data_IF_420975889186
#
_entry.id   IF_420975889186
#
_cell.length_a   1.000
_cell.length_b   1.000
_cell.length_c   1.000
_cell.angle_alpha   90.00
_cell.angle_beta   90.00
_cell.angle_gamma   90.00
#
_symmetry.space_group_name_H-M   'P 1'
#
loop_
_entity.id
_entity.type
_entity.pdbx_description
1 polymer ?
#
# COMPACT_ATOMS: atom_id res chain seq x y z
N UNK A 1 -8.71 -1.85 -2.30
CA UNK A 1 -7.52 -0.75 -2.22
C UNK A 1 -8.24 0.66 -1.87
N UNK A 2 -7.63 2.14 -2.19
CA UNK A 2 -8.14 3.27 -2.32
C UNK A 2 -7.46 4.32 -3.62
N UNK A 3 -8.30 4.75 -4.28
CA UNK A 3 -7.41 5.86 -5.14
C UNK A 3 -6.72 6.96 -4.32
N UNK A 4 -5.92 7.75 -4.90
CA UNK A 4 -5.61 8.91 -4.61
C UNK A 4 -6.53 10.19 -4.63
N UNK A 5 -7.12 9.57 -5.72
CA UNK A 5 -8.62 10.53 -6.36
C UNK A 5 -9.48 10.96 -4.83
N UNK A 6 -10.16 9.77 -4.16
CA UNK A 6 -10.76 9.37 -3.33
C UNK A 6 -10.30 9.40 -2.12
N UNK A 7 -9.10 9.71 -1.75
CA UNK A 7 -8.53 10.40 -0.47
C UNK A 7 -8.37 11.67 -0.64
N UNK A 8 -8.39 12.31 -1.77
CA UNK A 8 -8.45 13.80 -1.62
C UNK A 8 -9.94 14.41 -1.89
N UNK A 9 -10.74 13.87 -2.41
CA UNK A 9 -11.82 14.21 -2.80
C UNK A 9 -13.34 13.91 -1.12
N UNK A 10 -12.38 13.49 -0.27
CA UNK A 10 -13.48 13.60 1.06
C UNK A 10 -13.18 13.99 1.92
N UNK A 11 -14.29 14.70 2.83
CA UNK A 11 -14.29 15.49 4.11
C UNK A 11 -13.01 16.04 4.51
N UNK A 12 -12.09 15.34 4.80
CA UNK A 12 -10.89 15.50 5.29
C UNK A 12 -9.94 14.88 4.24
N UNK A 13 -9.57 15.60 3.38
CA UNK A 13 -8.39 15.59 2.11
C UNK A 13 -7.09 14.91 2.77
N UNK A 14 -6.42 14.06 2.04
CA UNK A 14 -5.43 13.36 2.62
C UNK A 14 -4.71 13.23 1.67
N UNK A 15 -3.32 12.86 1.73
CA UNK A 15 -2.49 12.08 0.70
C UNK A 15 -1.67 11.04 1.54
N UNK A 16 -0.56 9.97 0.92
CA UNK A 16 -0.11 9.12 0.91
C UNK A 16 1.37 9.88 0.52
N UNK A 17 2.63 9.39 1.15
CA UNK A 17 3.81 9.22 0.93
C UNK A 17 4.27 8.25 1.01
N UNK A 18 5.44 8.02 0.21
CA UNK A 18 6.17 6.78 0.40
C UNK A 18 7.87 7.38 1.20
N UNK A 19 7.82 6.87 2.66
CA UNK A 19 8.87 7.07 3.46
C UNK A 19 9.67 5.85 2.94
N UNK A 20 9.75 4.82 3.01
CA UNK A 20 10.79 3.74 2.59
C UNK A 20 9.98 2.84 1.65
N UNK A 21 10.96 2.18 0.66
CA UNK A 21 10.10 1.30 -0.39
C UNK A 21 11.78 0.36 -0.42
N UNK A 22 11.36 -1.26 -0.14
CA UNK A 22 12.64 -2.26 -0.32
C UNK A 22 12.20 -3.26 -1.13
N UNK A 23 12.86 -3.56 -2.08
CA UNK A 23 12.47 -4.49 -3.55
C UNK A 23 13.68 -5.53 -3.09
N UNK A 24 13.27 -7.07 -3.27
CA UNK A 24 14.41 -8.07 -3.65
C UNK A 24 13.25 -8.50 -5.15
N UNK A 25 14.07 -9.08 -6.33
CA UNK A 25 13.91 -9.52 -7.54
C UNK A 25 14.34 -10.65 -7.41
N UNK A 26 13.53 -11.66 -7.19
CA UNK A 26 13.71 -13.25 -7.27
C UNK A 26 14.30 -14.00 -8.55
N UNK A 27 13.03 -13.61 -9.39
CA UNK A 27 13.47 -14.03 -11.46
C UNK A 27 12.97 -13.08 -11.57
N UNK A 28 13.91 -13.20 -12.98
CA UNK A 28 12.87 -11.86 -14.25
C UNK A 28 11.68 -12.47 -14.81
N UNK A 29 11.12 -10.92 -15.19
CA UNK A 29 10.54 -11.07 -16.46
C UNK A 29 10.71 -11.10 -16.97
N UNK A 30 10.07 -11.49 -18.67
CA UNK A 30 10.12 -11.38 -19.67
C UNK A 30 9.27 -10.27 -20.27
N UNK A 31 9.82 -9.66 -21.93
CA UNK A 31 8.61 -8.99 -22.60
C UNK A 31 7.62 -9.76 -22.01
N UNK A 32 6.12 -9.17 -22.77
CA UNK A 32 4.13 -9.69 -22.78
C UNK A 32 4.43 -10.42 -21.46
N UNK A 33 5.21 -11.01 -20.59
CA UNK A 33 4.97 -11.42 -19.38
C UNK A 33 3.56 -10.93 -18.58
N UNK A 34 2.27 -11.80 -18.59
CA UNK A 34 1.67 -10.90 -18.05
C UNK A 34 1.69 -11.19 -16.35
N UNK A 35 1.75 -10.23 -15.41
CA UNK A 35 2.50 -9.91 -14.46
C UNK A 35 1.12 -9.85 -13.64
N UNK A 36 0.85 -9.87 -12.21
CA UNK A 36 -0.04 -9.60 -11.00
C UNK A 36 0.74 -8.91 -9.99
N UNK A 37 0.15 -8.03 -9.53
CA UNK A 37 0.86 -7.35 -8.12
C UNK A 37 -0.45 -7.47 -6.73
N UNK A 38 0.11 -8.22 -6.12
CA UNK A 38 -0.77 -8.34 -5.01
C UNK A 38 -0.28 -8.00 -3.73
N UNK A 39 -1.60 -6.90 -3.33
CA UNK A 39 -0.89 -5.93 -1.84
C UNK A 39 -1.88 -6.31 -1.06
N UNK A 40 -1.26 -6.16 0.20
CA UNK A 40 -1.87 -6.59 1.52
C UNK A 40 -1.25 -5.24 2.31
N UNK A 41 -2.37 -4.69 3.10
CA UNK A 41 -1.86 -4.06 4.19
C UNK A 41 -1.40 -4.64 5.64
N UNK A 42 -0.22 -4.74 5.72
CA UNK A 42 0.49 -5.69 7.22
C UNK A 42 -0.36 -5.28 8.42
N UNK A 43 -0.04 -3.80 8.67
CA UNK A 43 -0.47 -3.14 9.48
C UNK A 43 -0.57 -1.51 9.55
N UNK A 44 -0.98 -0.91 10.55
CA UNK A 44 -1.85 0.33 10.79
C UNK A 44 -0.44 0.99 12.07
N UNK A 45 0.21 1.84 11.82
CA UNK A 45 1.17 2.33 13.03
C UNK A 45 1.19 3.75 12.91
N UNK A 46 0.32 4.36 14.33
CA UNK A 46 -0.08 5.51 13.96
C UNK A 46 -0.95 6.67 12.53
N UNK A 47 0.53 6.99 12.29
CA UNK A 47 0.12 7.79 10.86
C UNK A 47 0.56 7.13 9.83
N UNK A 48 1.49 5.79 9.88
CA UNK A 48 2.08 4.72 9.06
C UNK A 48 1.37 3.84 8.81
N UNK A 49 1.24 3.35 7.55
CA UNK A 49 0.72 1.97 6.43
C UNK A 49 1.59 1.26 6.42
N UNK A 50 1.57 -0.32 6.99
CA UNK A 50 3.08 -0.77 6.12
C UNK A 50 2.02 -2.00 5.27
N UNK A 51 3.03 -1.90 4.23
CA UNK A 51 2.39 -2.65 3.43
C UNK A 51 3.30 -3.80 2.69
N UNK A 52 2.75 -5.00 2.26
CA UNK A 52 3.70 -5.86 1.94
C UNK A 52 3.20 -6.24 -0.21
N UNK A 53 3.82 -6.39 -0.67
CA UNK A 53 3.71 -6.71 -2.20
C UNK A 53 4.20 -7.84 -2.94
N UNK A 54 3.91 -8.57 -3.42
CA UNK A 54 4.17 -9.76 -4.03
C UNK A 54 3.73 -9.71 -6.03
N UNK A 55 4.71 -9.16 -6.58
CA UNK A 55 4.61 -9.31 -8.50
C UNK A 55 4.69 -10.74 -8.47
N UNK A 56 3.74 -11.39 -9.02
CA UNK A 56 3.76 -13.16 -9.94
C UNK A 56 3.68 -13.25 -11.12
N UNK A 57 3.74 -14.07 -11.57
CA UNK A 57 3.19 -14.51 -13.53
C UNK A 57 3.16 -15.86 -13.23
N UNK A 58 1.72 -15.85 -12.93
CA UNK A 58 0.92 -16.93 -12.40
C UNK A 58 1.35 -17.36 -11.20
N UNK A 59 1.92 -18.18 -10.66
CA UNK A 59 2.06 -19.24 -9.33
C UNK A 59 3.83 -18.74 -9.25
N UNK A 60 4.58 -18.09 -9.70
CA UNK A 60 5.70 -17.77 -9.59
C UNK A 60 6.02 -16.22 -8.86
N UNK A 61 6.77 -16.16 -8.05
CA UNK A 61 6.88 -14.86 -7.18
C UNK A 61 8.02 -14.57 -7.97
N UNK A 62 8.14 -13.14 -8.81
CA UNK A 62 9.35 -12.54 -9.52
C UNK A 62 10.08 -11.70 -8.52
N UNK A 63 8.96 -10.85 -7.41
CA UNK A 63 9.55 -10.02 -6.76
C UNK A 63 8.52 -9.29 -5.48
N UNK A 64 9.15 -8.98 -4.62
CA UNK A 64 8.55 -9.18 -3.38
C UNK A 64 9.37 -7.60 -2.98
N UNK A 65 7.93 -6.77 -2.37
CA UNK A 65 8.40 -5.66 -1.82
C UNK A 65 7.71 -5.51 -0.58
N UNK A 66 8.62 -4.85 0.20
CA UNK A 66 8.15 -3.76 1.92
C UNK A 66 7.71 -2.47 1.77
N UNK A 67 6.48 -1.59 1.44
CA UNK A 67 6.17 -0.51 1.21
C UNK A 67 5.50 0.45 2.73
N UNK A 68 6.53 1.07 3.07
CA UNK A 68 6.27 2.17 4.43
C UNK A 68 5.83 3.36 3.79
N UNK A 69 4.40 3.67 3.80
CA UNK A 69 3.53 4.66 3.78
C UNK A 69 3.19 5.41 4.76
N UNK A 70 3.22 7.09 4.87
CA UNK A 70 2.52 7.90 5.88
C UNK A 70 1.70 8.80 5.22
N UNK A 71 0.32 8.89 5.65
CA UNK A 71 -0.60 9.13 5.63
C UNK A 71 -0.17 11.25 6.13
N UNK A 72 -0.88 11.93 5.40
CA UNK A 72 -0.51 13.61 5.53
C UNK A 72 -1.80 13.94 5.35
N UNK A 73 -2.06 15.41 5.51
CA UNK A 73 -2.97 16.37 5.51
C UNK A 73 -2.26 17.39 3.89
N UNK A 74 -3.03 17.91 3.18
CA UNK A 74 -2.54 18.93 2.53
C UNK A 74 -1.79 19.89 2.83
N UNK A 75 -1.72 20.03 4.24
CA UNK A 75 -0.15 20.74 4.85
C UNK A 75 1.28 20.36 4.93
N UNK A 76 1.12 18.83 4.08
CA UNK A 76 2.26 18.19 4.55
C UNK A 76 2.91 17.20 5.53
N UNK A 77 2.16 17.66 6.53
CA UNK A 77 2.30 17.30 7.92
C UNK A 77 1.73 15.72 8.14
N UNK A 78 2.29 14.57 8.85
CA UNK A 78 1.83 13.39 8.95
C UNK A 78 0.82 13.05 10.39
N UNK A 79 -0.30 12.44 9.64
CA UNK A 79 -1.89 13.07 10.75
C UNK A 79 -2.05 10.76 10.89
N UNK A 80 -3.22 10.30 11.14
CA UNK A 80 -3.53 9.43 11.41
C UNK A 80 -4.55 9.19 10.34
N UNK A 81 -4.58 7.77 9.81
CA UNK A 81 -5.86 7.32 9.23
C UNK A 81 -6.84 7.92 9.68
N UNK A 82 -8.09 8.27 8.60
CA UNK A 82 -9.27 8.90 9.13
C UNK A 82 -10.16 7.41 9.24
N UNK A 83 -11.65 6.72 9.75
CA UNK A 83 -11.82 6.37 10.13
C UNK A 83 -12.79 5.44 8.44
N UNK A 84 -12.82 6.29 7.97
CA UNK A 84 -13.45 6.07 6.40
C UNK A 84 -12.39 5.23 5.25
N UNK A 85 -10.80 5.72 5.61
CA UNK A 85 -9.90 5.19 5.14
C UNK A 85 -9.69 3.75 6.23
N UNK A 86 -9.91 3.59 7.18
CA UNK A 86 -9.40 2.18 7.81
C UNK A 86 -10.73 1.41 7.74
N UNK A 87 -11.73 1.78 7.54
CA UNK A 87 -13.09 0.91 6.43
C UNK A 87 -12.81 0.48 5.37
N UNK A 88 -12.06 1.38 4.28
CA UNK A 88 -12.07 1.23 3.05
C UNK A 88 -10.75 0.06 3.06
N UNK A 89 -9.75 0.09 3.92
CA UNK A 89 -8.55 -0.74 3.69
C UNK A 89 -8.74 -2.12 4.58
N UNK A 90 -9.80 -1.84 5.49
CA UNK A 90 -9.90 -2.85 6.56
C UNK A 90 -9.70 -4.72 6.21
N UNK A 91 -11.00 -4.57 4.73
CA UNK A 91 -11.06 -5.95 4.66
C UNK A 91 -9.81 -6.78 3.79
N UNK A 92 -8.27 -5.44 3.62
CA UNK A 92 -7.73 -5.72 2.72
C UNK A 92 -6.16 -6.09 4.33
N UNK A 93 -6.61 -5.45 5.00
CA UNK A 93 -5.76 -5.35 6.40
C UNK A 93 -5.41 -6.74 7.00
N UNK A 94 -4.42 -7.19 6.81
CA UNK A 94 -4.10 -8.62 7.23
C UNK A 94 -4.57 -8.76 8.64
N UNK A 95 -5.67 -9.80 9.06
CA UNK A 95 -5.69 -9.89 10.18
C UNK A 95 -4.48 -10.23 10.93
N UNK A 96 -4.30 -10.02 12.19
CA UNK A 96 -3.26 -10.36 12.77
C UNK A 96 -3.27 -11.95 13.11
N UNK A 97 -2.16 -12.55 12.72
CA UNK A 97 -2.19 -13.72 12.67
C UNK A 97 -1.69 -14.57 14.11
#
# INVERSE_FOLDING_TARGET
>A
GIGHADLLDGDQPMAFVVTKMGLSFLKPARIDDQLVVRTHYDAVKGPRLLISQAVTRGEDVLCRAEVEVVCIHMDGRPRRPTQALRDKVGPWLAREA
#
